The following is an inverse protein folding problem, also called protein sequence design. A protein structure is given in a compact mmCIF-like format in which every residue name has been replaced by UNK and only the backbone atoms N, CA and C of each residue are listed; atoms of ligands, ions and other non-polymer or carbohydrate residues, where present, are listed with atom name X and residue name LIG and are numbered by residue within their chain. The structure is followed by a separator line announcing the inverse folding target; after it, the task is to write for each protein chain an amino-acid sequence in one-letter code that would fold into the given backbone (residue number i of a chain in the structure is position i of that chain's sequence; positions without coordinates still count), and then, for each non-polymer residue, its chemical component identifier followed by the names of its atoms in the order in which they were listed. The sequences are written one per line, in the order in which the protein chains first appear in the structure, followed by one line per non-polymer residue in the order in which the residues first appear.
data_IF_525286889516
#
_entry.id   IF_525286889516
#
_cell.length_a   1.000
_cell.length_b   1.000
_cell.length_c   1.000
_cell.angle_alpha   90.00
_cell.angle_beta   90.00
_cell.angle_gamma   90.00
#
_symmetry.space_group_name_H-M   'P 1'
#
loop_
_entity.id
_entity.type
_entity.pdbx_description
1 polymer ?
#
# COMPACT_ATOMS: atom_id res chain seq x y z
N UNK A 1 -19.34 -17.34 12.25
CA UNK A 1 -18.45 -15.56 12.49
C UNK A 1 -17.05 -16.06 12.42
N UNK A 2 -16.34 -15.01 11.58
CA UNK A 2 -14.99 -15.34 10.93
C UNK A 2 -14.13 -14.64 11.60
N UNK A 3 -12.79 -15.14 12.48
CA UNK A 3 -11.90 -14.49 12.94
C UNK A 3 -10.35 -14.24 12.01
N UNK A 4 -10.45 -13.42 11.93
CA UNK A 4 -9.09 -12.58 11.10
C UNK A 4 -8.07 -11.94 12.34
N UNK A 5 -7.48 -12.39 11.88
CA UNK A 5 -5.99 -12.02 12.66
C UNK A 5 -5.02 -10.53 11.30
N UNK A 6 -4.56 -9.65 12.20
CA UNK A 6 -3.63 -8.40 11.69
C UNK A 6 -2.23 -8.59 12.15
N UNK A 7 -1.36 -8.88 11.53
CA UNK A 7 0.32 -8.43 11.72
C UNK A 7 0.84 -7.12 11.69
N UNK A 8 0.94 -6.54 12.50
CA UNK A 8 1.46 -5.21 12.19
C UNK A 8 0.29 -4.18 12.50
N UNK A 9 0.28 -3.32 13.25
CA UNK A 9 -0.86 -1.92 14.14
C UNK A 9 -0.63 -1.20 13.56
N UNK A 10 0.41 -0.73 12.61
CA UNK A 10 0.38 0.22 11.83
C UNK A 10 -0.54 1.39 10.93
N UNK A 11 -0.37 2.25 10.36
CA UNK A 11 -1.94 3.01 10.03
C UNK A 11 -2.43 1.74 9.13
N UNK A 12 -2.31 0.65 8.67
CA UNK A 12 -3.08 -0.10 7.54
C UNK A 12 -3.56 -1.09 8.18
N UNK A 13 -2.71 -1.38 9.33
CA UNK A 13 -3.43 -2.51 10.23
C UNK A 13 -4.39 -1.77 11.12
N UNK A 14 -4.29 -0.82 11.50
CA UNK A 14 -5.65 0.15 12.51
C UNK A 14 -6.66 0.49 11.07
N UNK A 15 -6.28 0.42 10.14
CA UNK A 15 -7.52 0.20 9.12
C UNK A 15 -8.16 -0.76 8.92
N UNK A 16 -7.51 -1.85 8.81
CA UNK A 16 -8.21 -3.35 8.56
C UNK A 16 -8.92 -3.66 9.98
N UNK A 17 -8.57 -3.07 11.33
CA UNK A 17 -9.46 -3.25 12.29
C UNK A 17 -10.78 -2.75 12.29
N UNK A 18 -11.31 -2.35 11.48
CA UNK A 18 -12.63 -1.46 10.67
C UNK A 18 -13.35 -2.33 10.31
N UNK A 19 -12.71 -3.81 10.22
CA UNK A 19 -14.03 -4.80 9.80
C UNK A 19 -14.58 -5.43 10.40
N UNK A 20 -13.76 -5.07 12.27
CA UNK A 20 -14.93 -5.91 13.39
C UNK A 20 -16.04 -5.77 13.19
N UNK A 21 -17.15 -6.69 13.03
CA UNK A 21 -18.61 -6.87 13.21
C UNK A 21 -19.14 -7.94 14.00
N UNK A 22 -20.19 -7.87 14.19
CA UNK A 22 -21.33 -9.13 15.16
C UNK A 22 -20.83 -10.27 14.27
N UNK A 23 -20.63 -10.13 12.80
CA UNK A 23 -19.75 -11.76 12.03
C UNK A 23 -18.25 -11.63 11.90
N UNK A 24 -17.88 -10.56 12.28
CA UNK A 24 -15.75 -10.82 12.46
C UNK A 24 -15.19 -10.49 13.57
N UNK A 25 -15.16 -11.31 13.77
CA UNK A 25 -13.82 -11.13 15.12
C UNK A 25 -12.67 -10.74 14.70
N UNK A 26 -12.05 -9.87 14.98
CA UNK A 26 -10.33 -9.21 14.92
C UNK A 26 -9.84 -8.98 15.76
N UNK A 27 -8.40 -10.28 15.50
CA UNK A 27 -7.58 -9.66 16.67
C UNK A 27 -6.27 -9.19 16.08
N UNK A 28 -5.03 -8.37 16.39
CA UNK A 28 -4.42 -7.51 16.06
C UNK A 28 -2.95 -8.21 16.61
N UNK A 29 -2.19 -9.10 16.72
CA UNK A 29 -0.49 -8.60 16.90
C UNK A 29 0.50 -7.85 16.00
N UNK A 30 1.31 -6.99 17.48
CA UNK A 30 2.10 -6.24 16.93
C UNK A 30 3.52 -6.55 17.88
N UNK A 31 4.79 -6.30 17.16
CA UNK A 31 6.33 -6.12 17.98
C UNK A 31 5.92 -5.17 19.31
N UNK A 32 5.27 -4.39 19.22
CA UNK A 32 5.03 -3.43 20.38
C UNK A 32 3.84 -3.69 21.25
N UNK A 33 3.64 -4.21 22.37
CA UNK A 33 2.80 -5.06 23.00
C UNK A 33 1.23 -3.76 23.30
N UNK A 34 1.62 -2.66 23.50
CA UNK A 34 0.77 -1.35 23.50
C UNK A 34 -0.25 -1.63 22.02
N UNK A 35 0.39 -1.71 21.04
CA UNK A 35 -0.69 -1.66 20.02
C UNK A 35 -1.07 -3.09 19.73
N UNK A 36 -0.64 -4.36 20.13
CA UNK A 36 -2.08 -5.37 20.12
C UNK A 36 -3.36 -5.27 20.71
N UNK A 37 -4.05 -5.78 19.79
CA UNK A 37 -5.43 -5.54 19.86
C UNK A 37 -6.44 -7.19 20.28
N UNK A 38 -7.13 -7.85 21.21
CA UNK A 38 -6.84 -7.24 22.56
C UNK A 38 -5.71 -7.05 22.63
N UNK A 39 -5.51 -6.63 24.23
CA UNK A 39 -4.14 -5.93 24.79
C UNK A 39 -2.93 -7.56 24.88
N UNK A 40 -2.19 -7.91 24.87
CA UNK A 40 -1.50 -9.24 24.84
C UNK A 40 -1.64 -10.21 24.42
N UNK A 41 -2.22 -9.95 23.44
CA UNK A 41 -2.16 -10.72 21.94
C UNK A 41 -0.91 -11.22 21.54
N UNK A 42 -0.99 -12.56 21.30
CA UNK A 42 0.39 -12.99 21.06
C UNK A 42 0.25 -13.99 19.66
N UNK A 43 1.57 -14.30 18.39
CA UNK A 43 1.29 -14.76 17.47
C UNK A 43 0.71 -15.72 17.80
N UNK A 44 1.00 -16.83 18.80
CA UNK A 44 0.32 -17.85 18.74
C UNK A 44 -1.70 -18.21 19.23
N UNK A 45 -2.07 -17.05 19.57
CA UNK A 45 -3.33 -16.70 19.13
C UNK A 45 -4.08 -16.37 18.39
N UNK A 46 -3.10 -16.11 17.13
CA UNK A 46 -3.55 -15.75 15.60
C UNK A 46 -3.84 -17.43 14.82
N UNK A 47 -3.44 -18.32 15.96
CA UNK A 47 -3.29 -19.17 14.95
C UNK A 47 -4.92 -20.08 14.60
N UNK A 48 -5.96 -19.30 15.61
CA UNK A 48 -7.45 -19.45 15.55
C UNK A 48 -8.02 -18.58 14.53
N UNK A 49 -7.21 -17.81 13.88
CA UNK A 49 -7.82 -17.05 12.63
C UNK A 49 -7.63 -17.86 11.78
N UNK A 50 -8.65 -17.33 10.56
CA UNK A 50 -9.10 -18.32 9.46
C UNK A 50 -8.17 -17.93 8.11
N UNK A 51 -8.07 -16.27 8.20
CA UNK A 51 -6.85 -15.45 7.58
C UNK A 51 -6.41 -14.48 8.61
N UNK A 52 -4.74 -14.34 8.25
CA UNK A 52 -3.86 -13.49 8.78
C UNK A 52 -3.60 -11.88 7.60
N UNK A 53 -3.95 -10.98 7.96
CA UNK A 53 -3.26 -9.55 7.18
C UNK A 53 -2.24 -9.33 7.36
N UNK A 54 -0.98 -9.63 6.69
CA UNK A 54 0.34 -9.28 7.46
C UNK A 54 0.30 -7.25 6.64
N UNK A 55 0.78 -6.86 7.53
CA UNK A 55 0.58 -4.98 7.62
C UNK A 55 2.06 -4.53 8.21
N UNK A 56 3.20 -5.30 7.73
CA UNK A 56 5.04 -4.84 8.20
C UNK A 56 5.67 -3.76 7.46
N UNK A 57 6.46 -3.10 7.89
CA UNK A 57 6.93 -2.03 7.02
C UNK A 57 7.84 -2.95 5.82
N UNK A 58 8.15 -2.33 4.67
CA UNK A 58 8.86 -2.48 3.43
C UNK A 58 9.47 -1.78 2.94
N UNK A 59 10.50 -0.86 3.94
CA UNK A 59 11.33 0.04 3.36
C UNK A 59 12.39 0.07 2.56
N UNK A 60 12.94 0.55 1.53
CA UNK A 60 14.17 0.78 0.28
C UNK A 60 14.95 0.81 1.01
N UNK A 61 16.77 0.31 0.24
CA UNK A 61 17.32 0.67 0.90
C UNK A 61 18.06 1.74 -0.12
N UNK A 62 19.43 2.06 -0.15
CA UNK A 62 19.76 3.38 -1.08
C UNK A 62 20.34 3.13 -2.61
N UNK A 63 20.21 1.46 -3.47
CA UNK A 63 19.76 1.46 -4.24
C UNK A 63 18.49 0.98 -4.68
N UNK A 64 17.22 1.43 -3.92
CA UNK A 64 15.86 1.40 -4.20
C UNK A 64 15.32 0.13 -4.02
N UNK A 65 16.14 -1.02 -3.53
CA UNK A 65 15.45 -2.19 -3.49
C UNK A 65 14.58 -2.48 -1.91
N UNK A 66 13.34 -3.34 -2.00
CA UNK A 66 12.65 -3.23 -1.03
C UNK A 66 13.68 -4.70 -0.37
N UNK A 67 13.41 -3.75 1.33
CA UNK A 67 13.72 -4.75 2.50
C UNK A 67 12.95 -5.69 2.56
N UNK A 68 12.92 -7.22 2.24
CA UNK A 68 11.37 -8.36 2.50
C UNK A 68 12.03 -8.75 4.18
N UNK A 69 13.27 -8.13 4.90
CA UNK A 69 13.25 -8.48 6.05
C UNK A 69 12.56 -9.09 7.40
N UNK A 70 11.48 -7.86 7.35
CA UNK A 70 9.91 -8.20 8.35
C UNK A 70 8.79 -8.84 7.88
N UNK A 71 8.82 -8.91 6.61
CA UNK A 71 7.93 -9.86 5.98
C UNK A 71 8.40 -11.88 6.05
N UNK A 72 9.82 -11.57 5.84
CA UNK A 72 10.36 -12.76 6.06
C UNK A 72 9.99 -13.66 7.43
N UNK A 73 10.40 -12.19 8.34
CA UNK A 73 10.24 -12.85 9.67
C UNK A 73 8.98 -13.39 9.96
N UNK A 74 8.16 -13.36 9.77
CA UNK A 74 6.53 -13.20 9.74
C UNK A 74 6.06 -14.72 9.08
N UNK A 75 6.49 -14.52 7.93
CA UNK A 75 6.38 -16.01 7.20
C UNK A 75 7.04 -16.94 8.09
N UNK A 76 8.06 -17.00 8.11
CA UNK A 76 8.67 -17.88 8.43
C UNK A 76 8.30 -18.21 10.14
N UNK A 77 7.89 -17.28 10.95
CA UNK A 77 7.13 -17.84 11.93
C UNK A 77 5.81 -18.22 12.21
N UNK A 78 5.11 -18.09 11.30
CA UNK A 78 4.13 -18.39 10.52
C UNK A 78 3.97 -19.61 9.85
N UNK A 79 5.05 -20.08 9.70
CA UNK A 79 5.48 -21.63 9.25
C UNK A 79 6.03 -22.56 10.37
N UNK A 80 6.52 -21.95 11.01
CA UNK A 80 7.49 -22.84 12.38
C UNK A 80 5.79 -22.87 12.75
N UNK A 81 5.45 -22.14 13.31
CA UNK A 81 4.05 -22.50 14.40
C UNK A 81 2.81 -22.86 13.49
N UNK A 82 3.61 -23.74 12.54
CA UNK A 82 2.53 -24.44 11.43
C UNK A 82 0.87 -23.69 11.30
N UNK A 83 0.85 -22.25 10.94
CA UNK A 83 -0.49 -21.72 10.65
C UNK A 83 -1.08 -22.31 9.45
N UNK A 84 -2.48 -22.65 10.00
CA UNK A 84 -3.59 -24.05 8.67
C UNK A 84 -4.32 -22.32 8.03
N UNK A 85 -4.10 -21.49 7.93
CA UNK A 85 -4.82 -20.36 7.25
C UNK A 85 -4.82 -19.89 6.09
N UNK A 86 -5.28 -18.68 6.01
CA UNK A 86 -4.82 -17.88 4.66
C UNK A 86 -3.71 -16.78 4.85
N UNK A 87 -2.80 -16.48 4.14
CA UNK A 87 -1.77 -15.35 4.89
C UNK A 87 -2.30 -14.67 3.51
N UNK A 88 -2.48 -13.17 3.84
CA UNK A 88 -2.73 -12.51 3.08
C UNK A 88 -1.30 -10.90 3.17
N UNK A 89 -0.43 -10.63 2.31
CA UNK A 89 -0.18 -9.55 2.37
C UNK A 89 -0.41 -8.27 1.82
N UNK A 90 -0.12 -7.31 2.58
CA UNK A 90 -0.98 -6.05 2.74
C UNK A 90 0.52 -4.70 2.31
N UNK A 91 1.58 -5.53 2.89
CA UNK A 91 2.87 -4.54 2.61
C UNK A 91 3.32 -4.64 0.94
N UNK A 92 3.61 -3.57 0.42
CA UNK A 92 4.07 -3.27 -0.49
C UNK A 92 5.16 -4.06 -0.64
N UNK A 93 4.84 -4.94 -1.70
CA UNK A 93 6.00 -5.79 -1.94
C UNK A 93 6.31 -5.95 -3.22
N UNK A 94 7.69 -6.58 -3.58
CA UNK A 94 8.05 -6.67 -5.62
C UNK A 94 6.88 -7.57 -6.33
N UNK A 95 7.06 -7.48 -6.96
CA UNK A 95 6.01 -7.90 -7.82
C UNK A 95 6.53 -9.79 -8.15
N UNK A 96 5.33 -10.75 -7.76
CA UNK A 96 5.91 -12.20 -7.56
C UNK A 96 6.24 -12.09 -6.36
N UNK A 97 6.25 -11.71 -5.18
CA UNK A 97 6.34 -11.85 -3.55
C UNK A 97 5.69 -12.71 -3.15
N UNK A 98 4.19 -12.77 -3.10
CA UNK A 98 3.28 -13.12 -2.42
C UNK A 98 2.94 -14.69 -3.12
N UNK A 99 3.41 -14.94 -4.24
CA UNK A 99 3.40 -15.99 -5.27
C UNK A 99 4.56 -17.40 -4.75
N UNK A 100 6.10 -16.58 -4.36
CA UNK A 100 7.01 -17.13 -3.83
C UNK A 100 6.47 -17.73 -2.52
N UNK A 101 5.83 -16.67 -1.71
CA UNK A 101 5.40 -17.14 -0.27
C UNK A 101 4.10 -17.98 0.01
N UNK A 102 3.74 -18.21 -1.51
CA UNK A 102 2.63 -19.45 -1.61
C UNK A 102 1.57 -18.36 -0.46
N UNK A 103 1.21 -17.25 -0.17
CA UNK A 103 0.61 -16.43 0.06
C UNK A 103 -0.71 -15.57 -0.63
N UNK A 104 -1.43 -15.16 -0.47
CA UNK A 104 -2.31 -14.30 -0.92
C UNK A 104 -2.54 -12.46 -1.06
N UNK A 105 -2.41 -11.71 -2.01
CA UNK A 105 -2.02 -10.68 -1.56
C UNK A 105 -3.37 -9.36 -1.89
N UNK A 106 -3.41 -8.36 -1.32
CA UNK A 106 -4.63 -7.49 -0.90
C UNK A 106 -3.34 -6.14 -0.49
N UNK A 107 -3.91 -5.32 -2.02
CA UNK A 107 -3.36 -3.54 -1.84
C UNK A 107 -4.23 -2.94 -0.99
N UNK A 108 -2.87 -1.88 -0.41
CA UNK A 108 -3.99 -1.01 0.21
C UNK A 108 -3.73 0.29 -0.67
N UNK A 109 -4.48 1.50 -0.36
CA UNK A 109 -4.63 2.72 -1.05
C UNK A 109 -5.21 4.15 -0.55
N UNK A 110 -4.19 3.55 1.21
CA UNK A 110 -4.62 4.49 2.01
C UNK A 110 -3.64 5.69 2.50
N UNK A 111 -3.97 7.12 2.34
CA UNK A 111 -3.33 7.96 2.65
C UNK A 111 -3.04 7.98 4.43
N UNK A 112 -1.84 8.07 4.87
CA UNK A 112 -1.45 7.73 6.30
C UNK A 112 -2.74 8.71 7.07
N UNK A 113 -2.91 9.96 6.80
CA UNK A 113 -3.45 10.59 7.40
C UNK A 113 -5.31 10.92 7.83
N UNK A 114 -5.50 9.87 6.91
CA UNK A 114 -7.08 9.64 6.85
C UNK A 114 -7.43 7.98 6.29
N UNK A 115 -6.30 7.34 7.10
CA UNK A 115 -6.50 5.75 6.44
C UNK A 115 -7.82 4.65 6.71
N UNK A 116 -8.48 5.25 7.79
CA UNK A 116 -9.48 4.29 8.37
C UNK A 116 -10.81 4.99 7.56
N UNK A 117 -10.94 6.39 7.39
CA UNK A 117 -11.83 7.07 6.44
C UNK A 117 -11.27 6.34 4.46
N UNK A 118 -10.33 6.55 4.41
CA UNK A 118 -10.22 5.78 2.92
C UNK A 118 -10.58 4.48 2.87
N UNK A 119 -10.22 3.37 4.13
CA UNK A 119 -10.90 2.69 3.48
C UNK A 119 -12.24 2.01 4.03
N UNK A 120 -12.74 2.64 4.95
CA UNK A 120 -14.16 2.64 4.69
C UNK A 120 -15.19 2.75 3.68
N UNK A 121 -14.59 3.80 2.66
CA UNK A 121 -15.13 4.48 1.42
C UNK A 121 -13.97 3.67 0.30
N UNK A 122 -13.56 2.74 0.24
CA UNK A 122 -12.47 1.64 -0.91
C UNK A 122 -13.95 1.41 -1.74
N UNK A 123 -13.85 1.93 -3.01
CA UNK A 123 -15.01 1.14 -3.60
C UNK A 123 -14.70 0.00 -4.48
N UNK A 124 -13.36 -0.58 -4.11
CA UNK A 124 -13.33 -1.57 -4.65
C UNK A 124 -12.09 -2.66 -3.99
N UNK A 125 -12.38 -4.00 -3.65
CA UNK A 125 -11.60 -4.22 -3.01
C UNK A 125 -11.10 -5.52 -3.21
N UNK A 126 -9.62 -5.43 -3.54
CA UNK A 126 -8.99 -6.41 -4.58
C UNK A 126 -8.37 -7.00 -4.15
N UNK A 127 -8.21 -8.30 -4.73
CA UNK A 127 -7.65 -9.53 -3.74
C UNK A 127 -6.71 -10.44 -5.14
N UNK A 128 -5.31 -10.75 -4.83
CA UNK A 128 -4.38 -11.09 -5.67
C UNK A 128 -4.76 -12.88 -4.78
N UNK A 129 -4.54 -13.76 -5.69
CA UNK A 129 -5.03 -15.12 -5.06
C UNK A 129 -4.10 -15.89 -6.11
N UNK A 130 -3.43 -16.94 -4.62
CA UNK A 130 -2.48 -17.73 -5.11
C UNK A 130 -2.92 -18.86 -6.10
N UNK A 131 -2.40 -19.38 -6.92
CA UNK A 131 -2.66 -20.35 -8.21
C UNK A 131 -3.16 -22.28 -7.36
N UNK A 132 -3.60 -22.06 -6.59
CA UNK A 132 -3.69 -23.82 -5.82
C UNK A 132 -5.27 -23.72 -5.51
N UNK A 133 -5.15 -25.51 -5.40
CA UNK A 133 -6.73 -26.08 -4.60
C UNK A 133 -7.78 -25.26 -4.04
N UNK A 134 -6.67 -24.21 -2.90
CA UNK A 134 -7.50 -23.65 -2.17
C UNK A 134 -7.96 -22.23 -2.58
N UNK A 135 -7.99 -22.22 -3.86
CA UNK A 135 -8.05 -20.73 -4.56
C UNK A 135 -9.57 -20.42 -4.25
N UNK A 136 -10.77 -20.89 -4.44
CA UNK A 136 -11.84 -21.29 -4.41
C UNK A 136 -12.14 -20.85 -2.87
N UNK A 137 -11.86 -21.77 -2.23
CA UNK A 137 -12.11 -21.16 -0.15
C UNK A 137 -11.98 -20.05 0.03
N UNK A 138 -10.49 -19.62 -0.24
CA UNK A 138 -10.18 -17.92 -0.09
C UNK A 138 -11.28 -17.12 -0.65
N UNK A 139 -11.70 -17.35 -1.97
CA UNK A 139 -12.44 -16.49 -2.67
C UNK A 139 -14.19 -16.16 -1.46
N UNK A 140 -14.42 -17.34 -1.56
CA UNK A 140 -15.42 -17.79 -0.72
C UNK A 140 -15.44 -16.55 0.78
N UNK A 141 -14.06 -16.95 1.69
CA UNK A 141 -13.97 -16.48 2.44
C UNK A 141 -14.11 -15.06 2.41
N UNK A 142 -13.24 -14.50 1.77
CA UNK A 142 -12.88 -13.09 1.20
C UNK A 142 -14.16 -12.16 1.02
N UNK A 143 -14.99 -13.08 0.25
CA UNK A 143 -16.79 -12.38 -0.12
C UNK A 143 -17.33 -12.31 0.89
N UNK A 144 -16.97 -13.48 1.34
CA UNK A 144 -18.31 -13.49 3.17
C UNK A 144 -17.85 -12.37 3.90
N UNK A 145 -16.37 -12.22 4.60
CA UNK A 145 -15.93 -11.33 5.21
C UNK A 145 -16.51 -9.71 4.76
N UNK A 146 -16.05 -9.31 3.34
CA UNK A 146 -16.35 -7.92 2.73
C UNK A 146 -17.52 -7.67 2.99
N UNK A 147 -18.39 -8.69 2.44
CA UNK A 147 -20.21 -8.58 2.25
C UNK A 147 -20.52 -8.28 3.88
N UNK A 148 -20.28 -9.02 4.82
CA UNK A 148 -20.63 -9.09 6.15
C UNK A 148 -20.03 -7.70 6.93
N UNK A 149 -18.78 -7.46 6.81
CA UNK A 149 -18.62 -5.28 7.29
C UNK A 149 -19.38 -4.75 5.88
N UNK A 150 -19.77 -4.95 5.21
CA UNK A 150 -20.42 -3.85 3.94
C UNK A 150 -22.27 -4.21 5.01
N UNK A 151 -22.89 -5.08 5.05
CA UNK A 151 -23.76 -5.13 5.65
C UNK A 151 -24.06 -4.66 7.10
N UNK A 152 -23.17 -4.61 8.13
CA UNK A 152 -22.87 -3.84 9.62
C UNK A 152 -22.68 -2.73 8.71
N UNK A 153 -22.38 -1.85 8.05
CA UNK A 153 -21.90 -0.86 7.92
C UNK A 153 -20.49 -0.10 8.09
N UNK A 154 -19.72 -1.29 8.17
CA UNK A 154 -17.92 -0.98 8.56
C UNK A 154 -17.19 -0.29 7.28
N UNK A 155 -17.76 -0.57 6.38
CA UNK A 155 -17.71 -0.07 4.85
C UNK A 155 -18.74 0.05 4.18
N UNK A 156 -18.20 1.11 3.05
CA UNK A 156 -19.48 1.58 2.30
C UNK A 156 -19.72 0.93 0.63
N UNK A 157 -18.95 0.04 0.35
CA UNK A 157 -18.79 -0.99 -0.99
C UNK A 157 -18.63 -1.92 -0.32
N UNK A 158 -18.96 -3.35 -1.42
CA UNK A 158 -18.80 -4.58 -1.10
C UNK A 158 -18.30 -4.99 -2.42
N UNK A 159 -17.87 -4.17 -3.49
CA UNK A 159 -17.44 -4.55 -4.89
C UNK A 159 -15.93 -5.28 -4.49
N UNK A 160 -15.67 -6.29 -5.19
CA UNK A 160 -14.50 -7.23 -4.89
C UNK A 160 -14.20 -7.72 -6.47
N UNK A 161 -13.12 -7.48 -6.42
CA UNK A 161 -12.19 -8.12 -7.62
C UNK A 161 -10.87 -8.83 -7.44
N UNK A 162 -11.23 -10.60 -7.97
CA UNK A 162 -10.16 -11.27 -7.51
C UNK A 162 -9.18 -11.46 -8.88
N UNK A 163 -7.79 -11.58 -8.88
CA UNK A 163 -6.90 -11.58 -9.72
C UNK A 163 -5.51 -11.96 -9.43
N UNK A 164 -4.65 -12.32 -10.07
CA UNK A 164 -3.23 -12.88 -9.74
C UNK A 164 -2.60 -11.97 -8.74
N UNK A 165 -1.70 -12.59 -8.04
CA UNK A 165 -0.89 -11.79 -7.24
C UNK A 165 -0.20 -11.21 -7.73
N UNK A 166 0.69 -11.05 -8.91
CA UNK A 166 1.35 -10.47 -9.63
C UNK A 166 0.66 -9.14 -10.33
N UNK A 167 -0.67 -9.43 -10.46
CA UNK A 167 -1.37 -8.30 -11.27
C UNK A 167 -1.95 -7.44 -10.23
N UNK A 168 -2.17 -8.00 -8.84
CA UNK A 168 -2.89 -6.87 -7.88
C UNK A 168 -1.43 -6.71 -7.33
N UNK A 169 -0.20 -6.86 -7.03
CA UNK A 169 0.84 -6.29 -6.48
C UNK A 169 1.34 -5.01 -7.40
N UNK A 170 1.09 -5.58 -9.03
CA UNK A 170 1.57 -4.41 -9.89
C UNK A 170 0.38 -3.11 -9.97
N UNK A 171 -0.56 -3.10 -9.50
CA UNK A 171 -1.66 -2.41 -8.93
C UNK A 171 -1.51 -1.32 -8.30
N UNK A 172 -0.72 -1.97 -7.17
CA UNK A 172 -0.16 -0.71 -6.46
C UNK A 172 0.85 -0.59 -6.91
N UNK A 173 2.18 -0.62 -7.16
CA UNK A 173 2.99 -0.02 -7.96
C UNK A 173 2.30 0.57 -9.48
N UNK A 174 1.99 0.36 -9.61
CA UNK A 174 1.05 1.40 -10.84
C UNK A 174 0.13 2.78 -10.64
N UNK A 175 -0.45 2.29 -9.45
CA UNK A 175 -1.18 3.89 -8.82
C UNK A 175 -0.34 5.09 -8.28
N UNK A 176 0.77 4.11 -7.32
CA UNK A 176 2.07 4.92 -6.63
C UNK A 176 2.67 5.69 -8.05
N UNK A 177 3.38 5.01 -8.88
CA UNK A 177 4.04 5.57 -9.42
C UNK A 177 3.73 6.44 -10.54
N UNK A 178 2.20 6.17 -10.90
CA UNK A 178 1.60 7.23 -11.89
C UNK A 178 0.86 8.59 -11.36
N UNK A 179 0.76 8.44 -9.78
CA UNK A 179 0.52 9.82 -9.07
C UNK A 179 1.55 10.43 -8.91
N UNK A 180 2.73 9.89 -8.44
CA UNK A 180 4.09 10.57 -8.58
C UNK A 180 4.45 11.09 -9.54
N UNK A 181 4.66 10.38 -11.04
CA UNK A 181 5.12 10.89 -12.34
C UNK A 181 4.23 12.02 -12.30
N UNK A 182 2.89 12.30 -12.06
CA UNK A 182 1.89 13.55 -12.09
C UNK A 182 1.91 14.43 -11.56
N UNK A 183 2.46 14.46 -10.29
CA UNK A 183 3.23 15.09 -9.43
C UNK A 183 4.49 15.98 -9.79
N UNK A 184 4.96 14.87 -10.46
CA UNK A 184 6.51 16.34 -10.93
C UNK A 184 6.46 16.52 -12.38
N UNK A 185 5.12 16.00 -13.11
CA UNK A 185 4.83 16.60 -14.25
C UNK A 185 4.47 17.82 -13.82
N UNK A 186 2.65 18.50 -12.58
CA UNK A 186 2.85 19.38 -12.48
C UNK A 186 3.38 20.11 -12.24
N UNK A 187 4.53 20.07 -10.78
CA UNK A 187 5.37 20.69 -10.18
C UNK A 187 6.75 21.69 -11.36
N UNK A 188 6.60 20.52 -12.65
CA UNK A 188 7.48 21.33 -14.09
C UNK A 188 6.69 22.28 -14.50
N UNK A 189 4.93 21.97 -14.86
CA UNK A 189 4.56 23.04 -15.75
C UNK A 189 4.20 23.87 -14.38
N UNK A 190 4.38 24.44 -13.33
CA UNK A 190 4.02 25.29 -12.56
C UNK A 190 4.97 26.02 -12.02
N UNK A 191 6.06 25.46 -12.64
CA UNK A 191 7.72 26.56 -12.91
C UNK A 191 7.67 27.00 -14.38
N UNK A 192 6.91 26.62 -15.28
CA UNK A 192 7.13 27.46 -16.23
C UNK A 192 5.80 28.37 -16.02
N UNK A 193 4.69 28.31 -16.11
CA UNK A 193 3.81 28.96 -15.77
C UNK A 193 4.29 30.10 -14.33
N UNK A 194 5.32 29.71 -13.56
CA UNK A 194 5.65 31.50 -13.17
C UNK A 194 6.58 31.74 -13.66
N UNK A 195 7.35 31.74 -14.79
CA UNK A 195 8.24 32.15 -15.43
C UNK A 195 7.47 32.87 -16.72
N UNK A 196 6.48 32.28 -17.39
CA UNK A 196 5.63 32.93 -17.92
C UNK A 196 4.09 33.94 -17.63
N UNK A 197 4.06 34.21 -16.16
CA UNK A 197 2.66 34.70 -15.84
C UNK A 197 1.60 34.20 -15.80
N UNK A 198 2.08 32.98 -15.98
CA UNK A 198 0.53 32.29 -15.92
C UNK A 198 0.14 31.95 -14.78
N UNK A 199 -1.31 32.35 -14.17
CA UNK A 199 -1.61 32.02 -13.12
C UNK A 199 -2.12 30.00 -13.39
N UNK A 200 -1.16 29.68 -12.61
CA UNK A 200 -1.20 27.86 -12.56
C UNK A 200 -2.68 27.35 -12.09
N UNK A 201 -2.77 27.59 -11.01
CA UNK A 201 -3.97 27.19 -10.00
C UNK A 201 -5.35 27.10 -11.22
N UNK A 202 -5.28 28.27 -11.33
CA UNK A 202 -6.57 28.68 -12.29
C UNK A 202 -6.46 28.05 -13.62
N UNK A 203 -5.49 27.76 -14.04
CA UNK A 203 -4.96 26.90 -15.59
C UNK A 203 -5.35 25.47 -15.57
N UNK A 204 -4.84 24.59 -13.79
CA UNK A 204 -4.91 23.79 -14.06
C UNK A 204 -6.30 22.79 -13.73
N UNK A 205 -6.97 23.66 -12.84
CA UNK A 205 -8.42 23.93 -12.64
C UNK A 205 -8.97 23.44 -13.94
N UNK A 206 -9.26 24.42 -14.78
CA UNK A 206 -9.92 24.03 -15.78
C UNK A 206 -9.65 22.90 -16.86
N UNK A 207 -8.13 22.56 -17.06
CA UNK A 207 -7.32 21.64 -17.50
C UNK A 207 -7.88 20.46 -16.78
N UNK A 208 -7.93 20.33 -15.54
CA UNK A 208 -8.50 19.03 -14.99
C UNK A 208 -10.10 19.15 -14.45
N UNK A 209 -11.40 19.60 -15.65
CA UNK A 209 -12.67 19.50 -15.64
C UNK A 209 -12.18 18.51 -16.59
N UNK A 210 -11.10 17.76 -17.60
CA UNK A 210 -11.40 16.92 -17.98
C UNK A 210 -11.31 15.30 -17.27
N UNK A 211 -12.29 14.81 -17.68
CA UNK A 211 -12.31 13.21 -16.61
C UNK A 211 -10.74 12.50 -16.96
N UNK A 212 -10.41 12.24 -17.77
CA UNK A 212 -9.04 11.81 -18.17
C UNK A 212 -7.99 12.47 -17.67
N UNK A 213 -8.03 13.58 -17.23
CA UNK A 213 -6.47 13.59 -16.38
C UNK A 213 -7.13 14.25 -14.56
N UNK A 214 -8.52 14.52 -14.15
CA UNK A 214 -8.66 14.19 -12.83
C UNK A 214 -8.01 15.45 -11.70
N UNK A 215 -8.46 16.54 -11.22
CA UNK A 215 -7.89 17.15 -9.89
C UNK A 215 -6.85 16.49 -8.83
N UNK A 216 -7.12 15.12 -8.88
CA UNK A 216 -6.57 14.82 -7.89
C UNK A 216 -4.77 14.76 -7.99
N UNK A 217 -3.57 15.45 -7.16
CA UNK A 217 -2.63 15.34 -7.27
C UNK A 217 -2.28 16.38 -8.28
N UNK A 218 -2.56 17.43 -8.28
CA UNK A 218 -2.57 18.52 -9.38
C UNK A 218 -1.84 19.93 -8.92
N UNK A 219 -1.87 19.89 -7.33
CA UNK A 219 -1.73 20.83 -6.46
C UNK A 219 -0.35 20.92 -6.32
N UNK A 220 0.52 22.58 -6.43
CA UNK A 220 1.95 22.37 -6.51
C UNK A 220 1.44 24.00 -5.43
N UNK A 221 2.32 23.97 -4.43
CA UNK A 221 2.46 22.99 -3.74
C UNK A 221 1.64 21.94 -3.37
N UNK A 222 2.54 20.81 -2.86
CA UNK A 222 1.19 19.61 -2.19
C UNK A 222 0.62 19.70 -1.27
N UNK A 223 -0.24 19.15 -0.45
CA UNK A 223 -1.27 18.98 0.78
C UNK A 223 -0.08 19.66 1.92
N UNK A 224 0.93 19.22 2.02
CA UNK A 224 2.00 19.45 2.85
C UNK A 224 2.46 20.58 2.98
N UNK A 225 2.51 21.60 2.15
CA UNK A 225 2.61 22.91 1.79
C UNK A 225 4.56 22.85 0.47
N UNK A 226 4.97 21.56 0.73
CA UNK A 226 6.12 21.57 0.07
C UNK A 226 5.43 20.87 -2.02
N UNK A 227 6.93 20.83 -2.19
CA UNK A 227 7.10 20.58 -3.80
C UNK A 227 7.48 19.48 -3.98
N UNK A 228 7.11 18.88 -5.05
CA UNK A 228 7.41 17.21 -5.54
C UNK A 228 6.53 16.07 -4.19
N UNK A 229 6.77 14.74 -4.36
CA UNK A 229 6.46 14.31 -3.48
C UNK A 229 6.99 13.70 -2.17
N UNK A 230 6.63 13.69 -1.51
CA UNK A 230 7.20 13.05 0.25
C UNK A 230 6.19 11.90 0.85
N UNK A 231 6.84 11.91 1.66
CA UNK A 231 5.64 10.40 2.80
C UNK A 231 5.96 9.48 2.43
N UNK A 232 6.14 8.10 3.05
CA UNK A 232 6.71 6.69 3.34
C UNK A 232 6.14 6.18 1.80
N UNK A 233 4.97 6.18 1.26
CA UNK A 233 5.02 5.83 0.19
C UNK A 233 5.50 5.52 -1.22
N UNK A 234 5.21 7.17 -1.72
CA UNK A 234 5.96 7.46 -3.42
C UNK A 234 7.24 7.42 -3.27
N UNK A 235 8.25 7.87 -2.65
CA UNK A 235 9.08 7.59 -3.22
C UNK A 235 9.84 6.47 -3.04
N UNK A 236 9.24 5.54 -1.99
CA UNK A 236 9.69 4.18 -1.95
C UNK A 236 9.37 3.22 -2.77
N UNK A 237 7.80 3.48 -3.86
CA UNK A 237 7.33 2.23 -4.22
C UNK A 237 7.59 2.75 -5.92
N UNK A 238 8.03 4.24 -6.17
CA UNK A 238 8.53 4.49 -7.31
C UNK A 238 9.85 3.82 -8.08
N UNK A 239 11.10 3.94 -6.48
CA UNK A 239 12.56 3.37 -6.49
C UNK A 239 12.48 1.68 -6.39
N UNK A 240 11.67 1.29 -6.10
CA UNK A 240 11.37 -0.05 -5.96
C UNK A 240 10.84 -0.56 -7.00
N UNK A 241 9.87 0.06 -7.74
CA UNK A 241 9.54 -0.46 -9.38
C UNK A 241 10.66 -0.51 -10.38
N UNK A 242 11.37 0.87 -10.08
CA UNK A 242 12.21 0.99 -10.50
C UNK A 242 13.39 -0.25 -10.52
N UNK A 243 14.03 -0.41 -9.37
CA UNK A 243 14.70 -1.38 -9.18
C UNK A 243 14.62 -2.74 -9.67
N UNK A 244 12.92 -2.73 -9.74
CA UNK A 244 12.85 -4.36 -10.17
C UNK A 244 12.52 -4.70 -11.98
N UNK A 245 11.99 -2.84 -12.18
CA UNK A 245 12.12 -2.76 -13.69
C UNK A 245 14.08 -3.02 -14.06
N UNK A 246 15.01 -2.63 -13.69
CA UNK A 246 16.20 -2.95 -13.62
C UNK A 246 16.52 -4.22 -13.69
N UNK A 247 16.33 -5.07 -13.00
CA UNK A 247 16.31 -6.72 -12.51
C UNK A 247 15.89 -7.08 -13.60
N UNK A 248 14.83 -7.19 -14.53
CA UNK A 248 14.14 -8.01 -15.45
C UNK A 248 14.72 -7.34 -16.83
N UNK A 249 15.95 -5.85 -17.10
CA UNK A 249 16.41 -5.37 -18.27
C UNK A 249 15.43 -4.58 -18.99
N UNK A 250 14.25 -4.36 -18.27
CA UNK A 250 13.83 -2.78 -19.32
C UNK A 250 13.35 -2.19 -18.75
N UNK A 251 13.31 -0.81 -19.78
CA UNK A 251 14.17 0.17 -19.57
C UNK A 251 12.76 1.00 -18.88
N UNK A 252 13.55 2.06 -18.21
CA UNK A 252 12.93 3.08 -17.17
C UNK A 252 13.15 4.57 -16.79
N UNK A 253 13.59 4.71 -18.02
CA UNK A 253 13.87 6.37 -18.32
C UNK A 253 13.09 7.11 -17.57
N UNK A 254 11.44 6.69 -17.80
CA UNK A 254 10.58 8.07 -17.09
C UNK A 254 10.86 8.11 -15.62
N UNK A 255 10.67 6.54 -15.24
CA UNK A 255 11.22 6.61 -13.38
C UNK A 255 12.26 7.43 -13.18
N UNK A 256 13.30 7.03 -13.55
CA UNK A 256 14.55 8.04 -13.68
C UNK A 256 14.69 9.43 -13.51
N UNK A 257 13.94 9.63 -14.77
CA UNK A 257 13.17 11.31 -14.43
C UNK A 257 12.57 11.87 -13.58
N UNK A 258 11.62 10.79 -13.22
CA UNK A 258 11.11 11.29 -11.99
C UNK A 258 11.39 11.93 -10.78
N UNK A 259 12.42 10.53 -10.40
CA UNK A 259 13.20 10.49 -9.20
C UNK A 259 13.92 11.41 -9.60
N UNK A 260 14.87 11.31 -10.49
CA UNK A 260 16.02 12.55 -10.31
C UNK A 260 15.51 13.74 -9.92
N UNK A 261 13.94 14.11 -10.82
CA UNK A 261 13.80 15.49 -10.57
C UNK A 261 13.31 15.69 -9.02
N UNK A 262 12.40 14.82 -8.64
CA UNK A 262 12.03 14.88 -7.08
C UNK A 262 13.21 15.04 -6.26
N UNK A 263 14.20 14.40 -6.48
CA UNK A 263 15.23 14.13 -5.25
C UNK A 263 16.33 15.54 -5.80
N UNK A 264 16.17 16.27 -6.62
CA UNK A 264 17.36 17.53 -6.84
C UNK A 264 17.00 18.53 -7.21
N UNK A 265 15.36 18.66 -7.92
CA UNK A 265 14.70 20.58 -7.68
C UNK A 265 13.75 20.08 -7.02
N UNK A 266 12.76 19.75 -6.67
CA UNK A 266 11.41 19.41 -6.50
C UNK A 266 11.27 19.63 -4.56
N UNK A 267 12.01 18.79 -3.83
CA UNK A 267 12.30 17.97 -2.72
C UNK A 267 13.63 17.84 -2.44
N UNK A 268 14.52 18.34 -2.84
CA UNK A 268 15.86 18.22 -2.87
C UNK A 268 16.89 17.46 -1.05
N UNK A 269 15.90 17.93 -0.31
CA UNK A 269 15.77 17.76 1.43
C UNK A 269 15.58 16.34 1.53
N UNK A 270 14.78 15.63 0.83
CA UNK A 270 14.39 14.10 0.63
C UNK A 270 13.84 13.67 1.95
N UNK A 271 12.86 13.87 2.40
CA UNK A 271 12.41 14.10 4.47
C UNK A 271 11.69 12.60 4.39
N UNK A 272 11.39 12.28 3.26
CA UNK A 272 11.25 11.07 3.54
C UNK A 272 12.39 9.71 4.00
N UNK A 273 13.90 10.26 4.00
CA UNK A 273 14.81 9.33 4.36
C UNK A 273 14.63 9.19 6.03
N UNK A 274 13.86 10.23 6.22
CA UNK A 274 14.18 10.62 7.80
C UNK A 274 13.08 9.15 8.77
N UNK A 275 12.00 8.70 7.66
CA UNK A 275 11.38 7.68 8.52
C UNK A 275 12.16 6.51 8.29
N UNK A 276 13.13 6.38 9.38
CA UNK A 276 14.41 4.84 8.95
C UNK A 276 13.38 3.87 9.73
N UNK A 277 13.47 2.92 8.75
CA UNK A 277 12.74 1.45 9.30
C UNK A 277 11.16 1.17 8.65
N UNK A 278 10.77 2.67 7.93
CA UNK A 278 9.05 2.69 7.46
C UNK A 278 9.60 2.88 6.32
N UNK A 279 10.30 3.52 5.31
CA UNK A 279 10.49 4.16 4.45
C UNK A 279 12.12 3.90 3.60
N UNK A 280 12.89 3.89 4.68
CA UNK A 280 14.26 3.87 4.24
C UNK A 280 15.08 3.00 4.99
N UNK A 281 16.00 1.80 4.84
CA UNK A 281 17.22 1.65 5.60
C UNK A 281 18.72 1.69 5.04
N UNK A 282 19.71 1.57 5.78
CA UNK A 282 20.88 2.11 5.45
C UNK A 282 21.47 0.38 5.60
N UNK A 283 20.92 -0.60 4.63
CA UNK A 283 21.48 -1.54 4.32
C UNK A 283 22.14 -1.73 2.96
#
# INVERSE_FOLDING_TARGET
MHKIGIIGNGFVGKATITLQCDDIDVMCYDINPDLCVPKGTTMTDLLACCALFVSVPTPINAAGKTSMKYVDTVISQLRELKYPGFIIIRSTVPVGTSDHYKCNFMPEFLTEKNAITDFENNSNWIFGCNDNENKHVFMELMTSVIRSAHAHKKIAHDRITFMSNKEAEMVKYFRNTFLATKISFCNEIHGFCKKQGIDYDRMVDIAAEDARICKSHTAVPGHDGRFGFGGTCFPKDISSLRAQMEEVDVQHTLLDAVIHRNDTIDRAEKDWMNAVGRSFVNE
#
